data_IF_826920563894
#
_entry.id   IF_826920563894
#
_cell.length_a   1.000
_cell.length_b   1.000
_cell.length_c   1.000
_cell.angle_alpha   90.00
_cell.angle_beta   90.00
_cell.angle_gamma   90.00
#
_symmetry.space_group_name_H-M   'P 1'
#
loop_
_entity.id
_entity.type
_entity.pdbx_description
1 polymer ?
#
# COMPACT_ATOMS: atom_id res chain seq x y z
N UNK A 1 13.95 -24.18 -2.76
CA UNK A 1 13.76 -22.36 -2.45
C UNK A 1 12.84 -23.00 -1.21
N UNK A 2 13.55 -22.20 -0.10
CA UNK A 2 12.56 -22.06 0.88
C UNK A 2 11.24 -21.08 0.95
N UNK A 3 10.11 -21.65 1.48
CA UNK A 3 8.93 -20.52 1.47
C UNK A 3 9.61 -19.19 2.20
N UNK A 4 9.58 -18.65 1.29
CA UNK A 4 9.62 -16.63 1.93
C UNK A 4 8.47 -16.81 2.86
N UNK A 5 8.66 -16.40 4.54
CA UNK A 5 8.26 -15.98 5.61
C UNK A 5 7.28 -14.57 4.99
N UNK A 6 5.73 -14.74 4.97
CA UNK A 6 4.83 -13.75 5.25
C UNK A 6 4.67 -12.92 6.63
N UNK A 7 4.32 -11.63 6.21
CA UNK A 7 4.92 -10.61 7.41
C UNK A 7 2.52 -10.39 7.54
N UNK A 8 1.64 -10.61 6.54
CA UNK A 8 0.16 -10.22 6.75
C UNK A 8 -0.49 -11.44 6.55
N UNK A 9 -0.39 -12.64 7.75
CA UNK A 9 -0.45 -13.83 7.51
C UNK A 9 -2.28 -13.77 8.08
N UNK A 10 -2.90 -13.16 8.59
CA UNK A 10 -4.07 -12.54 8.94
C UNK A 10 -4.54 -10.73 8.85
N UNK A 11 -5.77 -11.05 7.51
CA UNK A 11 -6.08 -9.90 7.10
C UNK A 11 -6.51 -8.76 8.54
N UNK A 12 -7.29 -9.37 9.83
CA UNK A 12 -7.70 -8.62 10.89
C UNK A 12 -6.42 -8.26 12.02
N UNK A 13 -5.65 -9.31 12.15
CA UNK A 13 -4.51 -8.83 12.71
C UNK A 13 -3.29 -8.02 12.82
N UNK A 14 -3.47 -7.00 13.42
CA UNK A 14 -2.38 -5.96 13.56
C UNK A 14 -1.05 -6.07 13.45
N UNK A 15 -0.11 -5.59 12.54
CA UNK A 15 1.42 -6.18 12.68
C UNK A 15 2.33 -4.75 12.58
N UNK A 16 2.46 -4.67 13.80
CA UNK A 16 3.62 -3.49 13.93
C UNK A 16 5.42 -3.09 13.66
N UNK A 17 5.08 -2.45 12.40
CA UNK A 17 6.15 -2.19 11.80
C UNK A 17 7.04 -0.85 11.66
N UNK A 18 8.43 -1.34 11.98
CA UNK A 18 8.98 -0.22 12.65
C UNK A 18 9.37 0.72 11.44
N UNK A 19 9.78 2.11 11.73
CA UNK A 19 9.86 3.31 10.39
C UNK A 19 12.03 2.61 10.33
N UNK A 20 12.15 2.40 9.67
CA UNK A 20 13.99 2.25 9.13
C UNK A 20 14.45 3.50 8.56
N UNK A 21 13.62 4.32 7.56
CA UNK A 21 13.74 5.26 6.16
C UNK A 21 12.74 6.11 6.13
N UNK A 22 13.10 7.45 6.03
CA UNK A 22 12.01 8.35 5.77
C UNK A 22 12.99 9.29 4.44
N UNK A 23 12.50 9.04 3.25
CA UNK A 23 12.70 9.65 2.39
C UNK A 23 11.95 11.18 1.58
N UNK A 24 12.69 12.15 1.34
CA UNK A 24 11.93 13.54 0.99
C UNK A 24 12.11 13.48 -0.25
N UNK A 25 11.21 12.96 -1.35
CA UNK A 25 11.02 12.94 -2.38
C UNK A 25 10.46 14.78 -2.68
N UNK A 26 9.59 14.99 -2.07
CA UNK A 26 9.40 16.48 -3.09
C UNK A 26 8.86 17.26 -1.56
N UNK A 27 8.53 18.54 -1.93
CA UNK A 27 8.77 19.78 -0.48
C UNK A 27 6.97 18.75 0.15
N UNK A 28 6.04 18.16 -0.40
CA UNK A 28 4.99 17.75 0.04
C UNK A 28 4.89 16.32 0.09
N UNK A 29 6.18 15.67 -0.40
CA UNK A 29 5.79 13.68 -1.11
C UNK A 29 7.09 13.24 -0.42
N UNK A 30 6.70 12.20 0.42
CA UNK A 30 7.86 11.05 1.12
C UNK A 30 7.64 10.11 1.19
N UNK A 31 9.02 8.97 0.87
CA UNK A 31 8.44 7.81 0.98
C UNK A 31 8.97 7.16 2.25
N UNK A 32 8.49 6.69 2.50
CA UNK A 32 9.02 5.50 3.93
C UNK A 32 8.70 4.24 3.85
N UNK A 33 9.71 3.59 4.66
CA UNK A 33 10.14 2.61 4.75
C UNK A 33 10.01 1.85 6.05
N UNK A 34 9.63 1.13 5.99
CA UNK A 34 8.87 -0.11 7.36
C UNK A 34 9.87 -1.20 7.21
N UNK A 35 10.36 -1.59 8.35
CA UNK A 35 10.72 -3.08 8.04
C UNK A 35 10.05 -4.24 8.45
N UNK A 36 10.04 -5.13 7.78
CA UNK A 36 9.23 -6.49 8.12
C UNK A 36 9.79 -7.23 9.51
N UNK A 37 9.66 -8.14 9.81
CA UNK A 37 9.60 -9.11 11.38
C UNK A 37 11.72 -9.16 11.15
N UNK A 38 11.56 -9.90 9.56
CA UNK A 38 13.16 -10.03 8.97
C UNK A 38 13.48 -9.79 7.84
N UNK A 39 14.81 -9.61 7.53
CA UNK A 39 15.17 -9.49 6.18
C UNK A 39 14.98 -10.47 5.23
N UNK A 40 14.36 -11.43 5.25
CA UNK A 40 13.67 -12.49 4.41
C UNK A 40 12.18 -12.65 4.48
N UNK A 41 11.69 -11.57 5.07
CA UNK A 41 9.90 -11.92 5.02
C UNK A 41 9.69 -10.94 3.92
N UNK A 42 8.25 -11.31 3.32
CA UNK A 42 7.82 -10.36 2.66
C UNK A 42 6.35 -9.92 2.89
N UNK A 43 5.57 -8.83 2.55
CA UNK A 43 4.93 -8.25 3.20
C UNK A 43 3.70 -9.37 2.82
N UNK A 44 3.25 -10.27 2.00
CA UNK A 44 2.20 -11.06 1.58
C UNK A 44 0.86 -9.86 1.29
N UNK A 45 1.00 -9.08 -0.36
CA UNK A 45 0.55 -8.24 -0.66
C UNK A 45 -0.02 -8.53 -1.78
N UNK A 46 -1.10 -9.41 -1.88
CA UNK A 46 -1.37 -9.59 -3.54
C UNK A 46 -1.48 -7.96 -4.41
N UNK A 47 -1.59 -8.45 -5.44
CA UNK A 47 -1.40 -6.86 -6.48
C UNK A 47 -3.13 -6.51 -6.30
N UNK A 48 -3.22 -5.27 -6.55
CA UNK A 48 -4.61 -4.72 -6.33
C UNK A 48 -5.23 -4.55 -5.16
N UNK A 49 -4.49 -5.04 -4.12
CA UNK A 49 -4.81 -4.69 -2.29
C UNK A 49 -3.98 -3.62 -2.10
N UNK A 50 -4.19 -3.11 -0.78
CA UNK A 50 -3.85 -2.31 0.06
C UNK A 50 -4.07 -3.31 1.64
N UNK A 51 -3.05 -1.85 1.98
CA UNK A 51 -2.84 -2.14 3.64
C UNK A 51 -3.66 -1.11 4.43
N UNK A 52 -4.12 -1.33 5.33
CA UNK A 52 -4.38 -0.11 6.65
C UNK A 52 -3.31 0.06 7.37
N UNK A 53 -3.06 1.83 7.65
CA UNK A 53 -2.44 1.66 8.66
C UNK A 53 -3.13 2.14 9.86
N UNK A 54 -3.10 2.17 11.51
CA UNK A 54 -3.82 2.61 12.25
C UNK A 54 -3.06 3.33 13.70
N UNK A 55 -3.56 4.51 13.68
CA UNK A 55 -2.65 4.88 15.30
C UNK A 55 -3.72 6.05 15.47
N UNK A 56 -3.08 6.13 16.85
CA UNK A 56 -4.14 7.29 18.01
C UNK A 56 -3.80 8.11 17.90
N UNK A 57 -4.01 9.65 17.22
CA UNK A 57 -3.88 11.28 16.83
C UNK A 57 -5.17 11.43 17.81
N UNK A 58 -4.56 12.46 18.75
CA UNK A 58 -5.46 13.51 19.70
C UNK A 58 -6.35 12.92 19.80
N UNK A 59 -6.22 11.78 20.66
CA UNK A 59 -7.21 10.88 21.65
C UNK A 59 -8.19 10.30 20.38
N UNK A 60 -8.12 9.97 19.20
CA UNK A 60 -9.01 9.59 18.56
C UNK A 60 -8.07 8.42 17.37
N UNK A 61 -8.50 7.55 16.95
CA UNK A 61 -8.30 6.06 16.53
C UNK A 61 -8.57 6.20 15.15
N UNK A 62 -7.47 6.70 14.25
CA UNK A 62 -7.44 7.38 12.56
C UNK A 62 -6.80 6.10 12.15
N UNK A 63 -7.37 5.67 10.83
CA UNK A 63 -7.05 3.82 9.87
C UNK A 63 -7.33 4.64 9.12
N UNK A 64 -6.19 4.60 7.72
CA UNK A 64 -6.28 5.13 6.41
C UNK A 64 -5.59 3.99 5.70
N UNK A 65 -5.96 3.96 4.71
CA UNK A 65 -5.57 2.72 3.19
C UNK A 65 -4.16 3.49 2.82
N UNK A 66 -3.53 2.44 2.67
CA UNK A 66 -2.39 2.71 1.76
C UNK A 66 -1.99 1.69 1.08
N UNK A 67 -1.29 2.12 -0.44
CA UNK A 67 -1.35 1.24 -1.57
C UNK A 67 0.49 0.58 -1.36
N UNK A 68 1.52 0.36 -1.09
CA UNK A 68 2.91 0.15 -1.42
C UNK A 68 2.86 -0.03 -2.54
N UNK A 69 4.39 0.51 -2.70
CA UNK A 69 5.10 0.89 -3.86
C UNK A 69 6.67 -0.24 -3.85
N UNK A 70 6.53 -0.98 -3.13
CA UNK A 70 6.72 -2.01 -2.86
C UNK A 70 5.92 -3.53 -3.43
N UNK A 71 6.54 -4.68 -3.47
CA UNK A 71 6.10 -5.80 -4.34
C UNK A 71 6.71 -7.01 -3.25
N UNK A 72 5.93 -8.10 -3.19
CA UNK A 72 6.34 -9.37 -2.64
C UNK A 72 7.91 -9.90 -3.23
N UNK A 73 8.25 -9.20 -3.76
CA UNK A 73 9.71 -9.70 -4.07
C UNK A 73 10.98 -8.61 -3.41
N UNK A 74 10.26 -7.98 -2.86
CA UNK A 74 10.88 -6.57 -1.96
C UNK A 74 11.32 -7.41 -0.30
N UNK A 75 12.60 -7.85 -0.24
CA UNK A 75 12.52 -9.04 1.09
C UNK A 75 12.89 -8.06 2.31
N UNK A 76 12.40 -8.14 3.25
CA UNK A 76 12.98 -6.85 3.96
C UNK A 76 12.34 -5.57 4.15
N UNK A 77 11.32 -4.76 3.86
CA UNK A 77 10.90 -3.89 4.38
C UNK A 77 9.50 -3.76 3.41
N UNK A 78 8.93 -2.83 3.49
CA UNK A 78 7.58 -2.14 2.69
C UNK A 78 7.91 -0.81 2.74
N UNK A 79 7.87 -0.22 0.96
CA UNK A 79 7.75 1.49 1.00
C UNK A 79 6.65 1.72 1.01
N UNK A 80 6.03 3.08 1.44
CA UNK A 80 4.45 3.84 1.24
C UNK A 80 5.40 5.29 0.90
N UNK A 81 4.41 5.79 -0.45
CA UNK A 81 4.66 6.60 -0.55
C UNK A 81 3.49 8.11 -0.33
N UNK A 82 4.05 8.84 0.16
CA UNK A 82 2.42 9.12 0.52
C UNK A 82 2.95 11.19 0.69
N UNK A 83 2.13 11.84 -0.03
CA UNK A 83 1.56 13.38 0.03
C UNK A 83 1.07 13.87 1.72
N UNK A 84 1.90 14.42 1.83
CA UNK A 84 1.97 15.22 3.42
C UNK A 84 0.97 16.29 2.95
N UNK A 85 -0.19 16.18 3.41
CA UNK A 85 -1.43 17.45 3.51
C UNK A 85 -1.44 18.33 4.91
N UNK A 86 0.11 19.18 4.92
CA UNK A 86 -0.06 20.36 6.19
C UNK A 86 -0.78 20.79 6.20
N UNK A 87 -0.76 21.20 7.77
CA UNK A 87 -1.69 22.49 8.47
C UNK A 87 -1.74 23.40 7.90
N UNK A 88 -2.53 24.66 7.76
CA UNK A 88 -2.15 25.84 6.90
C UNK A 88 -2.10 26.09 5.55
N UNK A 89 -2.11 24.89 4.66
CA UNK A 89 -1.55 25.17 3.51
C UNK A 89 -2.85 25.44 2.86
N UNK A 90 -4.14 24.64 2.69
CA UNK A 90 -5.14 24.64 1.82
C UNK A 90 -6.33 25.40 2.86
N UNK A 91 -6.73 26.46 2.22
CA UNK A 91 -8.17 26.92 2.96
C UNK A 91 -9.13 26.45 3.31
N UNK A 92 -9.91 25.22 2.30
CA UNK A 92 -10.67 24.50 2.85
C UNK A 92 -10.13 23.37 3.81
N UNK A 93 -8.76 23.15 3.99
CA UNK A 93 -8.57 21.90 4.81
C UNK A 93 -7.43 22.69 6.00
N UNK A 94 -7.61 23.87 6.79
CA UNK A 94 -6.84 24.24 7.70
C UNK A 94 -5.86 23.15 8.51
N UNK A 95 -6.91 22.18 8.97
CA UNK A 95 -6.23 21.30 9.62
C UNK A 95 -5.17 20.51 9.18
N UNK A 96 -4.92 20.22 7.44
CA UNK A 96 -4.69 19.46 6.80
C UNK A 96 -4.85 17.54 6.94
N UNK A 97 -3.77 16.80 6.61
CA UNK A 97 -4.15 15.49 7.12
C UNK A 97 -4.09 14.95 7.89
N UNK A 98 -4.86 14.38 8.81
CA UNK A 98 -3.95 13.31 10.63
C UNK A 98 -3.60 12.76 10.30
N UNK A 99 -3.32 11.71 9.32
CA UNK A 99 -2.73 10.45 9.27
C UNK A 99 -1.48 10.71 8.91
N UNK A 100 -1.26 11.95 7.40
CA UNK A 100 0.20 11.92 6.67
C UNK A 100 1.01 13.13 7.59
N UNK A 101 0.10 13.81 8.24
CA UNK A 101 0.96 14.36 9.53
C UNK A 101 1.48 13.58 10.58
N UNK A 102 1.07 12.54 10.78
CA UNK A 102 1.44 11.61 12.04
C UNK A 102 2.55 11.38 11.17
N UNK A 103 2.31 10.65 10.04
CA UNK A 103 3.29 9.65 9.75
C UNK A 103 5.05 10.49 9.41
N UNK A 104 4.52 12.06 8.84
CA UNK A 104 5.69 12.97 8.69
C UNK A 104 6.37 12.96 10.16
N UNK A 105 5.63 13.17 10.84
CA UNK A 105 6.24 13.20 12.53
C UNK A 105 7.06 12.29 13.23
N UNK A 106 6.59 11.38 12.17
CA UNK A 106 7.95 9.98 13.09
C UNK A 106 9.32 10.11 12.88
N UNK A 107 9.93 9.59 14.01
CA UNK A 107 11.09 9.15 14.02
C UNK A 107 11.81 8.23 13.50
N UNK A 108 12.73 7.69 12.46
CA UNK A 108 13.52 6.35 12.86
C UNK A 108 13.63 5.66 13.92
N UNK A 109 13.06 4.10 13.56
CA UNK A 109 12.58 3.40 15.27
C UNK A 109 11.34 3.47 15.57
N UNK A 110 10.17 4.56 15.27
CA UNK A 110 8.99 4.18 15.38
C UNK A 110 8.06 3.28 14.96
N UNK A 111 6.98 2.85 15.74
CA UNK A 111 6.55 1.82 15.33
C UNK A 111 4.97 2.15 14.57
N UNK A 112 4.43 2.01 13.68
CA UNK A 112 3.19 1.85 13.14
C UNK A 112 2.34 0.42 13.20
N UNK A 113 0.97 0.31 13.35
CA UNK A 113 0.16 -1.03 12.91
C UNK A 113 -0.42 -0.71 11.64
N UNK A 114 0.19 -1.95 10.69
CA UNK A 114 0.08 -2.62 9.70
C UNK A 114 -1.27 -3.32 9.86
N UNK A 115 -2.45 -3.25 8.90
CA UNK A 115 -3.45 -4.52 8.49
C UNK A 115 -3.69 -4.81 7.16
N UNK A 116 -4.18 -5.91 6.83
CA UNK A 116 -4.15 -6.14 5.39
C UNK A 116 -4.02 -7.75 5.18
N UNK A 117 -4.05 -8.08 4.35
CA UNK A 117 -4.65 -7.57 2.73
C UNK A 117 -5.96 -6.91 2.73
N UNK A 118 -6.50 -6.05 2.45
CA UNK A 118 -7.36 -5.51 1.80
C UNK A 118 -7.79 -4.94 0.54
N UNK A 119 -9.12 -5.10 0.10
CA UNK A 119 -9.76 -4.97 -1.09
C UNK A 119 -10.36 -5.68 -1.51
N UNK A 120 -11.21 -5.45 -3.11
CA UNK A 120 -11.86 -5.99 -3.70
C UNK A 120 -11.58 -6.54 -4.93
N UNK A 121 -10.49 -6.09 -5.45
CA UNK A 121 -9.67 -6.63 -6.51
C UNK A 121 -8.27 -7.22 -6.20
N UNK A 122 -7.79 -8.39 -6.68
CA UNK A 122 -6.47 -8.50 -7.09
C UNK A 122 -6.73 -9.09 -8.40
N UNK A 123 -5.17 -8.52 -9.04
CA UNK A 123 -4.71 -9.20 -10.07
C UNK A 123 -4.03 -10.79 -10.38
N UNK A 124 -4.44 -11.76 -11.10
CA UNK A 124 -3.54 -13.10 -11.11
C UNK A 124 -2.77 -12.82 -12.05
N UNK A 125 -2.46 -12.01 -13.06
CA UNK A 125 -1.40 -12.03 -14.01
C UNK A 125 -2.15 -12.52 -15.31
N UNK A 126 -1.56 -12.09 -16.22
CA UNK A 126 -2.09 -12.72 -17.94
C UNK A 126 -3.70 -12.22 -17.67
N UNK A 127 -3.82 -11.25 -17.52
CA UNK A 127 -4.81 -10.26 -17.79
C UNK A 127 -5.73 -11.08 -16.62
N UNK A 128 -6.12 -11.73 -15.74
CA UNK A 128 -7.11 -12.29 -14.77
C UNK A 128 -6.78 -11.52 -13.67
N UNK A 129 -7.94 -10.82 -13.60
CA UNK A 129 -8.79 -10.17 -12.50
C UNK A 129 -9.46 -10.97 -11.41
N UNK A 130 -9.43 -10.90 -10.44
CA UNK A 130 -10.62 -11.57 -9.10
C UNK A 130 -11.53 -10.08 -8.72
N UNK A 131 -12.53 -10.22 -8.89
CA UNK A 131 -13.33 -8.89 -8.47
C UNK A 131 -14.25 -9.22 -7.71
N UNK A 132 -14.62 -8.58 -6.50
CA UNK A 132 -15.35 -9.30 -5.78
C UNK A 132 -16.27 -7.91 -5.46
N UNK A 133 -17.73 -8.61 -6.02
CA UNK A 133 -18.78 -7.20 -5.75
C UNK A 133 -18.99 -6.10 -4.37
N UNK A 134 -18.29 -7.16 -3.84
CA UNK A 134 -18.36 -6.53 -2.13
C UNK A 134 -18.02 -7.81 -1.40
N UNK A 135 -17.47 -7.21 -0.29
CA UNK A 135 -16.93 -7.64 0.54
C UNK A 135 -17.32 -9.44 1.12
N UNK A 136 -18.32 -9.50 0.98
CA UNK A 136 -19.36 -11.02 1.33
C UNK A 136 -19.54 -11.74 0.01
N UNK A 137 -19.29 -10.74 -0.72
CA UNK A 137 -19.72 -11.88 -2.34
C UNK A 137 -17.85 -12.77 -2.22
N UNK A 138 -18.11 -13.82 -3.14
CA UNK A 138 -16.74 -14.17 -3.91
C UNK A 138 -16.39 -13.56 -4.79
N UNK A 139 -15.25 -13.75 -4.91
CA UNK A 139 -14.40 -13.45 -6.21
C UNK A 139 -15.12 -13.92 -7.72
N UNK A 140 -15.34 -13.08 -8.45
CA UNK A 140 -15.69 -13.18 -10.28
C UNK A 140 -14.26 -13.09 -10.61
N UNK A 141 -14.05 -13.63 -11.67
CA UNK A 141 -13.00 -13.85 -12.61
C UNK A 141 -13.19 -13.00 -13.53
N UNK A 142 -12.92 -11.72 -13.82
CA UNK A 142 -12.56 -10.74 -15.01
C UNK A 142 -11.05 -10.69 -16.32
N UNK A 143 -11.55 -11.34 -17.44
CA UNK A 143 -10.21 -11.10 -17.96
C UNK A 143 -10.32 -9.85 -18.85
N UNK A 144 -9.34 -9.43 -19.24
CA UNK A 144 -8.90 -8.01 -19.87
C UNK A 144 -7.44 -7.89 -20.00
N UNK A 145 -7.47 -7.43 -21.74
CA UNK A 145 -6.27 -7.87 -22.45
C UNK A 145 -5.71 -6.22 -22.68
N UNK A 146 -6.57 -4.89 -22.34
CA UNK A 146 -6.98 -3.62 -22.35
C UNK A 146 -7.01 -2.93 -21.17
N UNK A 147 -6.32 -2.40 -20.43
CA UNK A 147 -6.49 -1.55 -19.14
C UNK A 147 -6.47 -0.24 -19.16
N UNK A 148 -8.02 0.20 -19.27
CA UNK A 148 -7.83 2.05 -18.73
C UNK A 148 -7.60 2.48 -17.60
N UNK A 149 -6.80 3.06 -17.85
CA UNK A 149 -6.45 3.45 -15.83
C UNK A 149 -6.36 4.97 -15.64
N UNK A 150 -7.56 5.66 -15.00
CA UNK A 150 -7.76 7.15 -14.85
C UNK A 150 -7.09 7.16 -12.88
N UNK A 151 -6.07 8.06 -12.61
CA UNK A 151 -5.49 8.04 -11.30
C UNK A 151 -5.44 9.80 -11.47
N UNK A 152 -5.81 10.30 -10.19
CA UNK A 152 -5.64 12.10 -9.85
C UNK A 152 -4.70 12.02 -8.15
N UNK A 153 -3.74 12.26 -8.26
CA UNK A 153 -3.31 12.85 -7.37
C UNK A 153 -2.40 11.56 -6.67
N UNK A 154 -2.98 11.07 -5.01
CA UNK A 154 -2.09 10.11 -4.58
C UNK A 154 -3.22 8.92 -4.84
N UNK A 155 -4.04 8.66 -5.67
CA UNK A 155 -4.93 7.49 -6.06
C UNK A 155 -3.43 6.59 -7.32
N UNK A 156 -2.53 7.19 -7.99
CA UNK A 156 -1.48 6.48 -8.58
C UNK A 156 -1.10 5.28 -8.18
N UNK A 157 -0.93 5.07 -6.83
CA UNK A 157 -0.17 4.21 -5.82
C UNK A 157 -0.69 2.81 -6.68
N UNK A 158 -2.25 2.65 -6.71
CA UNK A 158 -2.75 1.33 -6.99
C UNK A 158 -2.68 0.74 -8.34
N UNK A 159 -2.71 1.76 -9.47
CA UNK A 159 -2.59 1.82 -10.71
C UNK A 159 -1.05 1.53 -11.04
N UNK A 160 -0.27 2.15 -10.08
CA UNK A 160 1.19 1.85 -10.45
C UNK A 160 2.00 0.45 -10.26
N UNK A 161 0.91 -0.05 -9.01
CA UNK A 161 1.41 -1.70 -8.11
C UNK A 161 0.80 -2.60 -9.66
N UNK A 162 -0.30 -2.21 -10.32
CA UNK A 162 -0.80 -3.40 -11.16
C UNK A 162 0.53 -3.20 -12.65
N UNK A 163 0.77 -1.77 -13.30
CA UNK A 163 1.45 -1.28 -14.30
C UNK A 163 2.75 -2.47 -14.26
N UNK A 164 3.59 -2.27 -13.06
CA UNK A 164 4.88 -2.82 -12.27
C UNK A 164 4.69 -4.52 -12.17
N UNK A 165 3.63 -5.04 -11.82
CA UNK A 165 3.34 -5.92 -11.99
C UNK A 165 2.98 -7.13 -13.47
N UNK A 166 2.38 -5.99 -14.78
CA UNK A 166 2.04 -6.19 -15.63
C UNK A 166 3.68 -6.63 -16.73
N UNK A 167 4.22 -5.02 -16.29
CA UNK A 167 5.18 -5.14 -17.40
C UNK A 167 6.12 -5.72 -17.02
N UNK A 168 6.37 -6.43 -16.01
CA UNK A 168 7.61 -7.05 -15.56
C UNK A 168 7.79 -9.10 -16.01
N UNK A 169 6.28 -9.00 -15.93
CA UNK A 169 5.97 -10.67 -16.88
C UNK A 169 6.13 -10.04 -18.02
N UNK A 170 7.07 -10.97 -19.12
CA UNK A 170 7.29 -10.62 -20.55
C UNK A 170 5.90 -11.59 -20.85
N UNK A 171 5.61 -12.36 -20.92
CA UNK A 171 4.80 -13.32 -21.12
C UNK A 171 2.96 -13.00 -21.04
N UNK A 172 3.16 -11.67 -20.24
CA UNK A 172 1.72 -10.86 -19.79
C UNK A 172 1.47 -10.35 -20.90
N UNK A 173 -0.06 -10.54 -21.36
CA UNK A 173 -0.30 -9.81 -22.50
C UNK A 173 -1.13 -8.56 -22.39
N UNK A 174 -1.60 -8.06 -21.02
CA UNK A 174 -2.12 -7.14 -20.82
C UNK A 174 -1.33 -6.03 -20.98
N UNK A 175 -2.25 -4.81 -22.11
CA UNK A 175 -1.43 -3.41 -22.12
C UNK A 175 -2.24 -3.00 -21.04
N UNK A 176 -1.19 -1.67 -20.54
CA UNK A 176 -1.49 -0.50 -19.50
C UNK A 176 -1.79 0.58 -20.27
#
# INVERSE_FOLDING_TARGET
MGIQPVTLQDPDEKYLLRLLDKTTVSHNTRRFRFALPTAHHILGLPVGKHVYLSARIDGSLVIRPYTPVTSDEDQGYVDLVIKVYLKGVHPKFPEGGKMSQYLDSLKIGDMVEFRGPSGLLSYAGKGNFNIQPNKKSPPELRVAKKLGMIAGGTGITPMLQLIRAILKVPEDPTQC
#
